data_IF_551341743192
#
_entry.id   IF_551341743192
#
_cell.length_a   1.000
_cell.length_b   1.000
_cell.length_c   1.000
_cell.angle_alpha   90.00
_cell.angle_beta   90.00
_cell.angle_gamma   90.00
#
_symmetry.space_group_name_H-M   'P 1'
#
loop_
_entity.id
_entity.type
_entity.pdbx_description
1 polymer ?
#
# COMPACT_ATOMS: atom_id res chain seq x y z
N UNK A 1 22.84 23.41 13.58
CA UNK A 1 23.33 23.91 15.38
C UNK A 1 24.43 23.90 15.59
N UNK A 2 25.49 22.99 16.11
CA UNK A 2 26.33 22.74 17.10
C UNK A 2 27.36 23.57 16.12
N UNK A 3 27.60 22.82 14.78
CA UNK A 3 28.70 23.60 14.12
C UNK A 3 28.30 25.04 13.69
N UNK A 4 27.38 25.83 13.98
CA UNK A 4 27.49 27.25 13.87
C UNK A 4 26.94 27.98 14.47
N UNK A 5 26.99 27.13 16.02
CA UNK A 5 26.89 27.53 17.48
C UNK A 5 25.76 28.57 17.25
N UNK A 6 24.68 28.32 16.76
CA UNK A 6 22.97 28.93 16.80
C UNK A 6 22.19 28.14 16.59
N UNK A 7 21.23 28.37 17.69
CA UNK A 7 19.96 27.97 17.39
C UNK A 7 19.02 28.00 15.76
N UNK A 8 18.54 26.90 15.97
CA UNK A 8 17.70 26.43 14.93
C UNK A 8 16.53 26.25 15.17
N UNK A 9 15.81 26.85 14.44
CA UNK A 9 14.15 26.90 14.29
C UNK A 9 14.08 26.40 13.16
N UNK A 10 13.17 24.98 13.03
CA UNK A 10 12.65 24.18 11.89
C UNK A 10 11.16 23.92 11.76
N UNK A 11 10.77 24.59 11.29
CA UNK A 11 9.44 24.77 10.64
C UNK A 11 8.83 23.93 8.83
N UNK A 12 7.83 22.63 9.39
CA UNK A 12 8.05 21.63 8.38
C UNK A 12 6.00 21.88 7.83
N UNK A 13 6.05 21.14 7.06
CA UNK A 13 4.93 21.39 6.35
C UNK A 13 3.82 19.91 7.13
N UNK A 14 2.84 19.74 7.01
CA UNK A 14 2.44 18.76 7.50
C UNK A 14 1.02 18.29 6.18
N UNK A 15 0.50 17.43 6.07
CA UNK A 15 -0.52 16.85 5.00
C UNK A 15 -0.05 16.01 4.04
N UNK A 16 -0.78 15.14 3.25
CA UNK A 16 -0.61 14.91 1.84
C UNK A 16 -0.94 15.72 1.08
N UNK A 17 -0.04 15.41 -0.19
CA UNK A 17 0.28 15.81 -1.48
C UNK A 17 0.30 15.31 -3.17
N UNK A 18 -0.67 14.62 -2.92
CA UNK A 18 -0.25 13.52 -4.18
C UNK A 18 0.23 11.88 -3.56
N UNK A 19 1.39 11.55 -4.19
CA UNK A 19 2.29 10.54 -3.60
C UNK A 19 2.98 11.33 -2.01
N UNK A 20 3.22 12.10 -2.18
CA UNK A 20 3.75 12.84 -1.03
C UNK A 20 3.22 12.65 0.74
N UNK A 21 3.93 13.11 1.77
CA UNK A 21 3.13 12.80 2.86
C UNK A 21 4.78 13.96 4.09
N UNK A 22 3.75 15.01 4.02
CA UNK A 22 4.69 16.00 5.07
C UNK A 22 4.36 15.36 6.26
N UNK A 23 5.10 15.25 7.15
CA UNK A 23 5.19 14.66 8.70
C UNK A 23 5.24 15.63 9.67
N UNK A 24 5.24 16.73 9.13
CA UNK A 24 5.37 17.93 10.29
C UNK A 24 6.67 17.86 11.40
N UNK A 25 6.65 17.65 12.32
CA UNK A 25 7.67 17.49 13.54
C UNK A 25 8.23 18.45 13.46
N UNK A 26 7.80 19.79 13.66
CA UNK A 26 8.55 21.28 13.55
C UNK A 26 9.28 21.04 14.48
N UNK A 27 10.38 21.59 14.65
CA UNK A 27 11.20 21.59 16.41
C UNK A 27 12.26 22.57 15.96
N UNK A 28 12.45 23.03 17.31
CA UNK A 28 13.45 24.21 17.55
C UNK A 28 14.92 23.38 18.29
N UNK A 29 16.14 23.82 18.18
CA UNK A 29 17.21 22.79 19.59
C UNK A 29 18.15 24.44 19.28
N UNK A 30 18.36 24.49 20.72
CA UNK A 30 19.25 25.40 21.44
C UNK A 30 21.16 25.23 20.10
N UNK A 31 22.14 26.36 20.73
CA UNK A 31 23.14 26.30 19.82
C UNK A 31 24.19 25.02 20.28
N UNK A 32 23.62 24.38 21.24
CA UNK A 32 24.28 23.22 21.68
C UNK A 32 23.96 22.10 21.02
N UNK A 33 22.47 22.06 20.32
CA UNK A 33 21.97 21.06 19.17
C UNK A 33 21.53 19.93 20.16
N UNK A 34 20.70 20.50 21.36
CA UNK A 34 19.89 20.10 22.00
C UNK A 34 18.72 20.66 21.46
N UNK A 35 17.39 19.28 21.14
CA UNK A 35 16.51 20.05 20.87
C UNK A 35 15.60 20.61 22.11
N UNK A 36 15.14 21.54 22.18
CA UNK A 36 14.05 22.15 23.23
C UNK A 36 12.71 21.87 23.02
N UNK A 37 12.28 21.95 21.72
CA UNK A 37 10.95 21.71 21.48
C UNK A 37 10.69 20.41 20.04
N UNK A 38 10.08 19.74 20.05
CA UNK A 38 9.82 19.00 18.77
C UNK A 38 7.71 18.65 19.03
N UNK A 39 7.23 19.34 17.75
CA UNK A 39 6.01 19.41 17.38
C UNK A 39 5.01 17.85 17.29
N UNK A 40 4.16 17.60 17.05
CA UNK A 40 3.52 16.34 16.83
C UNK A 40 3.49 16.05 15.26
N UNK A 41 3.54 14.94 15.26
CA UNK A 41 3.72 14.19 13.80
C UNK A 41 2.46 14.27 13.13
N UNK A 42 2.39 14.46 11.66
CA UNK A 42 0.83 14.37 11.45
C UNK A 42 -0.30 15.07 11.74
N UNK A 43 -0.30 15.93 12.08
CA UNK A 43 -1.01 16.99 13.01
C UNK A 43 -0.93 18.40 12.52
N UNK A 44 -2.00 19.10 12.42
CA UNK A 44 -1.79 20.39 11.98
C UNK A 44 -1.40 21.48 13.69
N UNK A 45 -0.62 22.02 14.04
CA UNK A 45 -0.13 22.39 15.20
C UNK A 45 0.02 24.35 14.94
N UNK A 46 -0.39 24.88 15.72
CA UNK A 46 0.22 26.51 15.89
C UNK A 46 0.90 26.41 16.98
N UNK A 47 2.15 26.72 17.55
CA UNK A 47 2.54 26.65 18.40
C UNK A 47 3.36 27.72 18.76
N UNK A 48 3.72 28.45 19.95
CA UNK A 48 4.84 29.38 20.56
C UNK A 48 6.06 29.23 21.38
N UNK A 49 6.72 29.60 20.69
CA UNK A 49 8.02 28.83 21.44
C UNK A 49 9.10 30.03 21.51
N UNK A 50 9.02 30.28 22.97
CA UNK A 50 10.06 31.48 23.75
C UNK A 50 11.35 30.86 24.14
N UNK A 51 12.10 31.52 23.42
CA UNK A 51 13.70 31.25 23.26
C UNK A 51 13.88 32.73 24.09
N UNK A 52 15.11 32.02 25.23
CA UNK A 52 16.21 33.53 26.08
C UNK A 52 17.19 33.94 24.80
N UNK A 53 18.24 35.00 25.32
CA UNK A 53 19.46 35.22 24.67
C UNK A 53 19.69 34.25 23.87
N UNK A 54 19.91 33.44 24.77
CA UNK A 54 21.22 32.17 24.27
C UNK A 54 20.64 31.09 23.74
N UNK A 55 19.13 30.97 23.04
CA UNK A 55 18.44 30.42 22.43
C UNK A 55 17.83 28.96 23.17
N UNK A 56 18.34 29.44 24.27
CA UNK A 56 17.60 28.35 25.47
C UNK A 56 16.02 28.26 25.80
N UNK A 57 14.97 27.55 25.76
CA UNK A 57 13.50 27.31 26.12
C UNK A 57 13.56 27.49 27.61
N UNK A 58 12.72 28.42 27.74
CA UNK A 58 12.31 28.09 29.59
C UNK A 58 12.07 26.22 30.02
N UNK A 59 10.77 25.63 29.01
CA UNK A 59 10.54 24.17 29.19
C UNK A 59 10.57 23.59 27.81
N UNK A 60 11.27 22.47 28.09
CA UNK A 60 11.28 21.80 26.72
C UNK A 60 9.56 20.79 26.43
N UNK A 61 9.65 21.02 25.22
CA UNK A 61 8.44 20.05 25.29
C UNK A 61 9.38 19.92 23.79
N UNK A 62 9.56 18.35 23.96
CA UNK A 62 9.43 17.30 22.92
C UNK A 62 9.00 16.05 22.80
N UNK A 63 8.16 15.81 22.21
CA UNK A 63 7.18 14.89 21.61
C UNK A 63 8.31 13.56 21.19
N UNK A 64 8.02 12.07 21.31
CA UNK A 64 8.78 11.06 21.21
C UNK A 64 8.65 10.95 19.52
N UNK A 65 9.99 10.34 18.94
CA UNK A 65 9.58 9.51 17.33
C UNK A 65 8.94 8.87 17.68
N UNK A 66 7.67 8.84 16.55
CA UNK A 66 7.09 7.61 16.60
C UNK A 66 7.81 6.15 16.08
N UNK A 67 7.36 5.01 16.38
CA UNK A 67 7.97 3.75 16.50
C UNK A 67 7.45 3.67 14.99
N UNK A 68 8.61 3.49 13.93
CA UNK A 68 8.23 2.81 12.25
C UNK A 68 6.57 2.63 12.09
N UNK A 69 6.12 1.35 12.45
CA UNK A 69 4.96 1.14 11.81
C UNK A 69 3.82 2.69 12.70
N UNK A 70 3.89 2.67 13.69
CA UNK A 70 3.06 4.06 13.88
C UNK A 70 3.01 5.64 13.33
N UNK A 71 4.35 5.36 12.61
CA UNK A 71 4.49 6.70 11.72
C UNK A 71 4.63 6.66 10.19
N UNK A 72 4.63 5.17 9.95
CA UNK A 72 4.04 5.07 8.58
C UNK A 72 2.57 4.23 8.45
N UNK A 73 1.90 4.33 9.29
CA UNK A 73 0.42 4.27 9.60
C UNK A 73 0.08 5.23 9.60
N UNK A 74 0.15 6.02 10.01
CA UNK A 74 0.06 7.53 10.22
C UNK A 74 0.19 8.25 8.88
N UNK A 75 1.19 8.03 8.20
CA UNK A 75 1.09 8.60 6.94
C UNK A 75 0.74 7.82 5.89
N UNK A 76 0.23 6.68 5.97
CA UNK A 76 -1.03 6.21 4.83
C UNK A 76 -2.30 6.67 5.28
N UNK A 77 -2.84 6.96 6.19
CA UNK A 77 -4.01 7.72 6.92
C UNK A 77 -4.01 9.28 6.01
N UNK A 78 -2.96 10.08 6.59
CA UNK A 78 -3.00 11.06 6.37
C UNK A 78 -2.92 11.77 4.68
N UNK A 79 -1.90 10.55 3.55
CA UNK A 79 -2.26 10.66 2.65
C UNK A 79 -3.68 10.31 2.66
N UNK A 80 -4.18 9.26 2.69
CA UNK A 80 -5.84 9.10 2.34
C UNK A 80 -6.80 9.79 2.26
N UNK A 81 -6.73 10.42 3.86
CA UNK A 81 -7.40 11.80 3.95
C UNK A 81 -7.44 12.85 3.24
N UNK A 82 -6.40 13.54 2.78
CA UNK A 82 -5.92 14.53 1.83
C UNK A 82 -5.76 14.53 0.71
N UNK A 83 -6.14 13.03 0.41
CA UNK A 83 -6.17 13.17 -1.26
C UNK A 83 -7.77 12.61 -1.84
N UNK A 84 -8.68 12.25 -0.67
CA UNK A 84 -10.21 12.19 -0.67
C UNK A 84 -10.59 13.40 -0.71
N UNK A 85 -10.05 14.60 0.68
CA UNK A 85 -10.65 15.32 1.04
C UNK A 85 -10.53 16.60 -0.24
N UNK A 86 -9.20 17.19 -0.28
CA UNK A 86 -8.84 17.62 -1.13
C UNK A 86 -8.79 17.62 -2.65
N UNK A 87 -9.57 16.70 -3.31
CA UNK A 87 -9.63 16.63 -4.34
C UNK A 87 -11.97 16.50 -4.53
N UNK A 88 -12.24 16.69 -3.26
CA UNK A 88 -13.62 16.61 -3.01
C UNK A 88 -14.41 15.42 -3.66
N UNK A 89 -13.41 14.22 -3.13
CA UNK A 89 -14.65 12.51 -3.55
C UNK A 89 -15.43 12.58 -2.20
N UNK A 90 -16.88 11.95 -2.34
CA UNK A 90 -17.49 12.00 -1.20
C UNK A 90 -17.34 10.39 -0.28
N UNK A 91 -16.13 9.86 -0.73
CA UNK A 91 -15.71 8.81 0.57
C UNK A 91 -15.01 7.57 -0.64
N UNK A 92 -14.71 6.52 -0.02
CA UNK A 92 -13.63 5.53 -0.76
C UNK A 92 -14.77 4.03 -0.44
N UNK A 93 -14.31 3.32 -1.83
CA UNK A 93 -14.49 2.33 -1.98
C UNK A 93 -13.39 1.32 -2.75
N UNK A 94 -13.62 0.24 -2.35
CA UNK A 94 -12.48 -1.01 -2.04
C UNK A 94 -13.05 -2.42 -2.37
N UNK A 95 -12.41 -3.20 -3.04
CA UNK A 95 -12.74 -4.96 -3.05
C UNK A 95 -11.99 -4.93 -2.00
N UNK A 96 -13.05 -6.20 -1.23
CA UNK A 96 -12.38 -6.81 0.13
C UNK A 96 -12.55 -8.09 -0.10
N UNK A 97 -11.06 -8.78 -0.48
CA UNK A 97 -10.99 -10.25 -0.90
C UNK A 97 -10.89 -11.17 0.26
N UNK A 98 -10.61 -10.58 1.39
CA UNK A 98 -10.49 -11.63 2.89
C UNK A 98 -8.96 -11.93 3.03
N UNK A 99 -8.00 -11.49 1.63
CA UNK A 99 -6.33 -11.06 1.90
C UNK A 99 -6.06 -9.98 3.12
N UNK A 100 -4.90 -9.80 3.22
CA UNK A 100 -4.35 -8.98 4.44
C UNK A 100 -4.13 -7.59 3.56
N UNK A 101 -3.43 -7.17 2.39
CA UNK A 101 -3.41 -6.15 1.92
C UNK A 101 -4.96 -5.26 1.67
N UNK A 102 -5.88 -6.37 1.37
CA UNK A 102 -7.46 -5.43 1.60
C UNK A 102 -8.10 -5.22 2.56
N UNK A 103 -7.60 -5.77 3.48
CA UNK A 103 -7.98 -6.00 5.16
C UNK A 103 -7.17 -4.78 5.50
N UNK A 104 -6.05 -4.56 5.43
CA UNK A 104 -5.31 -3.35 6.20
C UNK A 104 -5.29 -2.15 5.09
N UNK A 105 -5.60 -2.02 3.65
CA UNK A 105 -6.42 -0.95 3.29
C UNK A 105 -7.59 -0.74 3.58
N UNK A 106 -8.39 -1.16 3.98
CA UNK A 106 -10.20 -1.00 4.76
C UNK A 106 -9.26 -0.72 5.69
N UNK A 107 -8.82 -0.69 7.26
CA UNK A 107 -8.57 -0.27 8.34
C UNK A 107 -8.17 1.08 8.32
N UNK A 108 -6.99 1.47 7.05
CA UNK A 108 -6.44 2.58 6.90
C UNK A 108 -7.99 3.17 6.36
N UNK A 109 -8.69 3.27 5.07
CA UNK A 109 -9.58 3.69 4.81
C UNK A 109 -10.69 4.24 5.79
N UNK A 110 -11.12 3.71 6.91
CA UNK A 110 -11.97 3.79 7.82
C UNK A 110 -11.27 4.93 8.88
N UNK A 111 -10.03 4.59 9.36
CA UNK A 111 -9.41 5.19 10.62
C UNK A 111 -9.11 6.52 9.44
N UNK A 112 -8.86 7.21 8.17
CA UNK A 112 -8.93 8.16 7.83
C UNK A 112 -10.30 8.93 7.34
N UNK A 113 -11.05 8.19 6.94
CA UNK A 113 -12.34 8.46 6.39
C UNK A 113 -13.47 8.63 7.28
N UNK A 114 -13.85 8.15 8.02
CA UNK A 114 -14.97 7.28 9.40
C UNK A 114 -15.53 5.78 8.05
N UNK A 115 -16.22 5.27 9.07
CA UNK A 115 -16.44 4.12 8.56
C UNK A 115 -17.72 4.27 7.52
N UNK A 116 -18.56 5.72 8.09
CA UNK A 116 -19.36 5.47 7.26
C UNK A 116 -19.16 6.33 5.81
N UNK A 117 -17.69 6.55 5.50
CA UNK A 117 -17.42 7.25 4.53
C UNK A 117 -16.61 5.98 3.05
N UNK A 118 -16.65 4.91 3.95
CA UNK A 118 -15.97 3.61 3.09
C UNK A 118 -17.34 2.88 2.97
N UNK A 119 -16.97 2.03 1.64
CA UNK A 119 -17.67 1.13 1.12
C UNK A 119 -16.74 0.22 0.96
N UNK A 120 -17.08 -1.60 1.42
CA UNK A 120 -16.44 -2.38 0.38
C UNK A 120 -17.21 -3.34 -0.35
N UNK A 121 -16.79 -3.95 -1.10
CA UNK A 121 -17.18 -4.90 -2.19
C UNK A 121 -16.36 -6.02 -1.76
N UNK A 122 -17.41 -7.27 -1.56
CA UNK A 122 -16.64 -8.19 -1.71
C UNK A 122 -17.30 -8.84 -3.29
N UNK A 123 -16.28 -9.52 -3.92
CA UNK A 123 -16.83 -9.78 -5.22
C UNK A 123 -16.11 -11.84 -5.61
N UNK A 124 -16.69 -12.51 -4.53
CA UNK A 124 -16.22 -14.04 -4.57
C UNK A 124 -16.35 -14.70 -6.05
N UNK A 125 -15.69 -15.50 -6.45
CA UNK A 125 -15.98 -16.26 -7.58
C UNK A 125 -16.27 -17.71 -7.09
N UNK A 126 -16.40 -18.61 -7.57
CA UNK A 126 -15.67 -20.20 -7.41
C UNK A 126 -14.72 -20.62 -7.09
N UNK A 127 -13.45 -20.38 -6.95
CA UNK A 127 -12.71 -20.35 -6.45
C UNK A 127 -12.41 -19.41 -4.92
N UNK A 128 -13.25 -19.06 -4.83
CA UNK A 128 -12.80 -17.93 -3.54
C UNK A 128 -13.31 -18.98 -2.09
N UNK A 129 -12.18 -18.59 -1.36
CA UNK A 129 -12.97 -19.66 -0.34
C UNK A 129 -14.00 -19.21 0.82
N UNK A 130 -14.62 -19.74 1.14
CA UNK A 130 -15.89 -19.49 2.45
C UNK A 130 -15.17 -18.37 3.50
N UNK A 131 -13.89 -19.31 3.90
CA UNK A 131 -13.20 -18.61 4.94
C UNK A 131 -12.65 -16.95 4.82
N UNK A 132 -12.50 -17.07 3.23
CA UNK A 132 -11.90 -15.34 2.80
C UNK A 132 -13.64 -14.33 2.63
N UNK A 133 -14.37 -14.86 2.65
CA UNK A 133 -16.12 -14.16 2.26
C UNK A 133 -16.44 -13.95 4.07
N UNK A 134 -16.11 -15.19 4.96
CA UNK A 134 -16.58 -15.11 6.36
C UNK A 134 -15.38 -13.92 6.95
N UNK A 135 -14.08 -14.11 6.70
CA UNK A 135 -12.91 -12.88 7.40
C UNK A 135 -12.91 -11.55 6.67
N UNK A 136 -14.02 -11.42 5.83
CA UNK A 136 -13.94 -9.96 4.80
C UNK A 136 -15.53 -9.89 5.95
N UNK A 137 -15.71 -10.29 5.73
CA UNK A 137 -17.30 -9.69 6.56
C UNK A 137 -17.39 -9.52 7.83
N UNK A 138 -16.89 -10.19 8.73
CA UNK A 138 -16.59 -9.90 10.15
C UNK A 138 -15.24 -8.67 10.33
N UNK A 139 -14.13 -8.49 9.32
CA UNK A 139 -13.58 -7.41 9.64
C UNK A 139 -14.99 -6.19 9.41
N UNK A 140 -15.18 -5.92 8.15
CA UNK A 140 -16.22 -4.72 7.94
C UNK A 140 -17.01 -4.73 8.87
N UNK A 141 -17.72 -5.90 9.91
CA UNK A 141 -18.93 -5.29 11.06
C UNK A 141 -17.88 -4.69 11.84
N UNK A 142 -16.83 -5.40 12.25
CA UNK A 142 -15.94 -4.80 13.65
C UNK A 142 -15.45 -3.46 13.01
N UNK A 143 -15.46 -2.52 12.09
CA UNK A 143 -15.01 -1.66 11.72
C UNK A 143 -16.38 -0.62 11.61
N UNK A 144 -17.65 -1.19 11.61
CA UNK A 144 -18.44 -0.76 10.76
C UNK A 144 -18.66 -0.07 9.80
N UNK A 145 -18.09 -0.75 8.76
CA UNK A 145 -18.22 -0.48 7.63
C UNK A 145 -18.97 -0.78 6.57
N UNK A 146 -19.80 -0.23 5.97
CA UNK A 146 -20.92 -1.01 5.12
C UNK A 146 -20.38 -1.59 3.56
N UNK A 147 -21.11 -2.98 3.35
CA UNK A 147 -20.43 -3.42 2.17
C UNK A 147 -21.75 -4.48 1.66
N UNK A 148 -21.15 -4.66 0.32
CA UNK A 148 -22.17 -5.22 -0.51
C UNK A 148 -21.47 -6.52 -0.95
N UNK A 149 -22.16 -7.87 -1.02
CA UNK A 149 -21.83 -8.77 -2.32
C UNK A 149 -21.88 -8.69 -3.42
N UNK A 150 -21.04 -8.63 -4.60
CA UNK A 150 -21.64 -9.22 -5.85
C UNK A 150 -20.72 -10.48 -6.41
N UNK A 151 -21.37 -11.28 -6.45
CA UNK A 151 -20.52 -12.69 -6.56
C UNK A 151 -20.37 -12.30 -8.68
N UNK A 152 -18.65 -13.17 -8.82
CA UNK A 152 -18.35 -12.59 -10.60
C UNK A 152 -18.56 -13.86 -11.41
N UNK A 153 -19.45 -14.96 -10.84
CA UNK A 153 -19.30 -16.24 -11.36
C UNK A 153 -20.23 -16.18 -13.11
N UNK A 154 -21.36 -15.52 -13.06
CA UNK A 154 -22.01 -15.12 -14.01
C UNK A 154 -21.45 -14.28 -15.05
N UNK A 155 -20.57 -13.12 -14.56
CA UNK A 155 -19.95 -12.13 -15.22
C UNK A 155 -18.83 -13.06 -16.26
N UNK A 156 -17.82 -13.80 -15.15
CA UNK A 156 -16.64 -14.75 -15.57
C UNK A 156 -17.14 -15.91 -16.79
N UNK A 157 -18.24 -16.28 -16.49
CA UNK A 157 -19.19 -17.13 -17.46
C UNK A 157 -19.73 -16.59 -18.66
N UNK A 158 -19.76 -15.39 -18.77
CA UNK A 158 -20.28 -14.85 -19.69
C UNK A 158 -18.86 -14.48 -20.80
N UNK A 159 -18.13 -14.21 -20.66
CA UNK A 159 -16.92 -14.14 -21.04
C UNK A 159 -16.19 -15.23 -21.65
N UNK A 160 -16.07 -15.86 -20.42
CA UNK A 160 -15.50 -17.21 -21.01
C UNK A 160 -16.42 -18.05 -22.21
N UNK A 161 -17.73 -18.13 -22.65
CA UNK A 161 -18.33 -17.82 -23.63
C UNK A 161 -18.09 -17.40 -24.87
N UNK A 162 -17.96 -15.87 -24.63
CA UNK A 162 -17.40 -15.15 -26.17
C UNK A 162 -16.04 -15.62 -26.47
N UNK A 163 -15.00 -15.91 -25.44
CA UNK A 163 -13.89 -16.28 -26.02
C UNK A 163 -13.61 -17.68 -26.19
N UNK A 164 -14.33 -18.40 -26.10
CA UNK A 164 -14.44 -19.99 -26.12
C UNK A 164 -14.37 -20.09 -28.03
N UNK A 165 -14.46 -19.53 -28.47
CA UNK A 165 -14.37 -19.69 -29.81
C UNK A 165 -12.39 -19.50 -30.30
N UNK A 166 -11.95 -18.63 -29.85
CA UNK A 166 -11.34 -18.20 -29.88
C UNK A 166 -9.76 -18.47 -29.68
N UNK A 167 -10.04 -19.28 -27.82
CA UNK A 167 -8.87 -19.99 -27.62
C UNK A 167 -9.36 -21.57 -27.49
N UNK A 168 -9.79 -21.93 -28.33
CA UNK A 168 -10.34 -23.20 -28.56
C UNK A 168 -9.33 -23.79 -29.07
N UNK A 169 -8.58 -24.62 -28.32
CA UNK A 169 -7.77 -25.69 -28.02
C UNK A 169 -6.35 -25.24 -27.50
N UNK A 170 -6.29 -24.03 -26.94
CA UNK A 170 -5.59 -23.38 -26.24
C UNK A 170 -5.39 -23.49 -24.55
N UNK A 171 -4.68 -24.13 -23.62
CA UNK A 171 -4.53 -24.53 -22.76
C UNK A 171 -4.86 -23.18 -21.95
N UNK A 172 -5.56 -23.54 -20.52
CA UNK A 172 -6.31 -22.35 -19.71
C UNK A 172 -4.56 -21.38 -19.14
N UNK A 173 -4.75 -20.62 -19.01
CA UNK A 173 -3.38 -19.48 -18.14
C UNK A 173 -3.87 -18.39 -17.64
N UNK A 174 -2.85 -17.54 -17.07
CA UNK A 174 -3.35 -16.41 -16.40
C UNK A 174 -4.02 -15.39 -17.28
N UNK A 175 -4.58 -15.75 -18.62
CA UNK A 175 -5.61 -14.98 -18.99
C UNK A 175 -6.98 -15.34 -18.43
N UNK A 176 -7.29 -16.35 -18.01
CA UNK A 176 -8.79 -16.79 -17.14
C UNK A 176 -8.85 -16.22 -15.70
N UNK A 177 -7.55 -16.24 -14.97
CA UNK A 177 -7.21 -15.29 -13.85
C UNK A 177 -7.14 -13.88 -14.02
N UNK A 178 -6.40 -13.44 -15.39
CA UNK A 178 -6.44 -11.95 -15.34
C UNK A 178 -8.06 -11.33 -15.54
N UNK A 179 -9.35 -12.18 -16.13
CA UNK A 179 -10.13 -11.59 -16.44
C UNK A 179 -10.81 -11.50 -15.43
N UNK A 180 -10.85 -12.51 -14.38
CA UNK A 180 -11.35 -12.32 -13.11
C UNK A 180 -11.69 -10.68 -12.34
N UNK A 181 -10.11 -10.49 -12.51
CA UNK A 181 -9.38 -9.77 -11.75
C UNK A 181 -10.22 -8.40 -12.17
N UNK A 182 -10.02 -8.33 -13.93
CA UNK A 182 -10.75 -7.35 -14.26
C UNK A 182 -12.39 -7.11 -14.79
N UNK A 183 -12.83 -7.76 -13.85
CA UNK A 183 -14.35 -7.67 -13.70
C UNK A 183 -14.55 -6.86 -12.69
N UNK A 184 -14.03 -7.24 -11.58
CA UNK A 184 -13.69 -6.79 -10.71
C UNK A 184 -13.28 -5.06 -10.68
N UNK A 185 -12.26 -5.17 -11.13
CA UNK A 185 -12.07 -3.89 -11.34
C UNK A 185 -13.32 -3.15 -11.86
N UNK A 186 -13.71 -3.34 -12.75
CA UNK A 186 -14.57 -2.86 -13.60
C UNK A 186 -16.29 -2.71 -13.15
N UNK A 187 -16.39 -3.50 -12.09
CA UNK A 187 -17.84 -3.51 -11.21
C UNK A 187 -17.08 -2.16 -9.97
N UNK A 188 -15.98 -2.20 -9.45
CA UNK A 188 -15.39 -1.24 -8.10
C UNK A 188 -15.38 0.12 -9.18
N UNK A 189 -15.22 0.53 -10.40
CA UNK A 189 -15.14 1.65 -11.10
C UNK A 189 -16.27 1.85 -11.78
N UNK A 190 -17.27 0.82 -11.90
CA UNK A 190 -19.14 1.33 -12.23
C UNK A 190 -19.44 1.65 -10.42
N UNK A 191 -19.43 1.32 -9.50
CA UNK A 191 -19.68 1.37 -8.39
C UNK A 191 -19.02 3.22 -7.85
N UNK A 192 -18.30 3.41 -8.50
CA UNK A 192 -17.26 4.34 -8.25
C UNK A 192 -18.33 5.77 -8.86
N UNK A 193 -17.93 5.48 -9.88
CA UNK A 193 -18.62 6.40 -11.48
C UNK A 193 -20.14 6.93 -10.89
N UNK A 194 -20.94 5.99 -9.73
CA UNK A 194 -22.11 6.46 -9.33
C UNK A 194 -22.23 7.08 -8.17
N UNK A 195 -21.43 6.65 -7.40
CA UNK A 195 -21.47 7.13 -5.85
C UNK A 195 -20.90 8.25 -6.13
N UNK A 196 -20.31 9.02 -6.63
CA UNK A 196 -18.60 9.83 -6.25
C UNK A 196 -17.26 9.29 -5.68
N UNK A 197 -17.59 8.37 -4.69
CA UNK A 197 -16.70 7.23 -4.11
C UNK A 197 -15.14 7.18 -4.93
N UNK A 198 -13.89 7.39 -4.51
CA UNK A 198 -13.12 7.03 -5.16
C UNK A 198 -12.71 5.47 -4.89
N UNK A 199 -12.19 4.36 -5.99
CA UNK A 199 -11.81 3.63 -5.58
C UNK A 199 -10.20 3.37 -4.98
N UNK A 200 -9.83 2.78 -4.07
CA UNK A 200 -8.75 2.29 -3.57
C UNK A 200 -7.84 0.71 -3.82
N UNK A 201 -6.77 1.26 -4.68
CA UNK A 201 -6.06 -0.15 -5.16
C UNK A 201 -5.25 -0.50 -3.92
N UNK A 202 -5.63 -2.08 -3.93
CA UNK A 202 -5.14 -2.79 -2.64
C UNK A 202 -3.44 -3.51 -2.64
N UNK A 203 -3.04 -3.00 -3.89
CA UNK A 203 -1.84 -3.78 -4.00
C UNK A 203 -0.45 -2.98 -3.76
N UNK A 204 0.62 -3.90 -3.06
CA UNK A 204 1.69 -3.63 -2.22
C UNK A 204 2.58 -3.48 -2.93
N UNK A 205 3.59 -3.25 -2.68
CA UNK A 205 5.02 -2.59 -3.33
C UNK A 205 5.59 -4.13 -3.51
N UNK A 206 5.64 -5.15 -2.96
CA UNK A 206 6.15 -6.58 -3.86
C UNK A 206 5.51 -6.80 -4.57
N UNK A 207 4.04 -6.82 -4.74
CA UNK A 207 3.45 -7.25 -5.72
C UNK A 207 3.86 -6.29 -6.80
N UNK A 208 3.58 -4.99 -7.01
CA UNK A 208 4.14 -4.47 -7.89
C UNK A 208 5.19 -3.86 -8.66
N UNK A 209 6.19 -4.59 -7.55
CA UNK A 209 7.73 -4.81 -8.10
C UNK A 209 8.21 -5.51 -9.13
N UNK A 210 7.32 -7.10 -8.36
CA UNK A 210 7.55 -8.16 -9.39
C UNK A 210 6.84 -8.40 -10.70
N UNK A 211 5.83 -7.74 -10.66
CA UNK A 211 4.19 -7.31 -11.25
C UNK A 211 3.56 -8.21 -11.01
N UNK A 212 3.50 -8.84 -9.98
CA UNK A 212 1.90 -9.77 -9.45
C UNK A 212 0.94 -9.07 -9.33
N UNK A 213 0.22 -8.62 -10.11
CA UNK A 213 -1.01 -7.63 -10.86
C UNK A 213 -0.93 -8.06 -11.93
N UNK A 214 -2.31 -7.12 -12.41
CA UNK A 214 -3.35 -7.58 -13.40
C UNK A 214 -3.77 -5.94 -13.74
N UNK A 215 -3.15 -5.61 -14.66
CA UNK A 215 -3.84 -4.20 -15.34
C UNK A 215 -4.93 -4.30 -15.85
N UNK A 216 -5.78 -3.20 -15.27
CA UNK A 216 -7.45 -2.49 -15.31
C UNK A 216 -7.75 -3.65 -14.52
N UNK A 217 -7.52 -4.59 -13.62
CA UNK A 217 -7.68 -5.65 -12.49
C UNK A 217 -7.92 -5.40 -10.99
N UNK A 218 -6.66 -5.66 -10.50
CA UNK A 218 -6.91 -4.79 -9.02
C UNK A 218 -5.92 -3.47 -8.81
N UNK A 219 -5.16 -3.38 -10.09
CA UNK A 219 -4.75 -1.98 -10.71
C UNK A 219 -5.86 -1.04 -10.50
N UNK A 220 -6.76 -1.63 -11.30
CA UNK A 220 -7.95 -0.37 -11.12
C UNK A 220 -8.53 0.70 -10.58
N UNK A 221 -7.73 2.11 -10.13
CA UNK A 221 -8.50 2.75 -8.80
C UNK A 221 -7.71 3.91 -8.99
N UNK A 222 -8.52 5.03 -8.35
CA UNK A 222 -8.10 6.17 -8.40
C UNK A 222 -6.46 6.56 -7.03
N UNK A 223 -6.69 5.93 -6.23
CA UNK A 223 -4.85 5.81 -5.54
C UNK A 223 -4.79 4.27 -5.23
N UNK A 224 -3.49 4.72 -4.36
CA UNK A 224 -3.19 2.93 -4.53
C UNK A 224 -2.06 3.63 -2.89
N UNK A 225 -3.03 2.47 -1.87
CA UNK A 225 -2.93 3.21 -0.38
C UNK A 225 -1.43 2.73 -0.03
N UNK A 226 -0.88 1.49 -0.24
CA UNK A 226 -0.24 0.88 0.09
C UNK A 226 0.45 0.40 -1.19
N UNK A 227 0.57 0.75 -2.03
CA UNK A 227 1.72 0.64 -3.14
C UNK A 227 3.30 0.60 -2.85
N UNK A 228 4.02 1.56 -2.16
CA UNK A 228 4.90 1.84 -1.25
C UNK A 228 5.40 1.30 -0.05
N UNK A 229 4.16 0.28 0.45
CA UNK A 229 4.60 -0.86 1.54
C UNK A 229 4.82 -1.99 0.98
N UNK A 230 5.85 -2.70 1.55
CA UNK A 230 6.88 -4.26 1.66
C UNK A 230 5.49 -5.25 2.05
N UNK A 231 5.09 -6.22 1.34
CA UNK A 231 4.21 -7.33 1.79
C UNK A 231 4.56 -7.78 3.58
N UNK A 232 5.92 -7.84 4.09
CA UNK A 232 6.76 -8.02 5.58
C UNK A 232 5.83 -6.87 6.07
N UNK A 233 5.78 -5.39 5.91
CA UNK A 233 5.66 -4.57 6.39
C UNK A 233 3.84 -4.36 6.45
N UNK A 234 3.00 -4.64 5.23
CA UNK A 234 1.79 -5.05 5.41
C UNK A 234 1.26 -5.58 6.91
N UNK A 235 2.50 -6.85 7.06
CA UNK A 235 2.06 -7.51 8.49
C UNK A 235 2.51 -6.93 9.26
N UNK A 236 3.50 -6.48 9.89
CA UNK A 236 3.45 -5.32 10.79
C UNK A 236 2.58 -4.60 10.82
N UNK A 237 1.94 -3.84 10.03
CA UNK A 237 0.87 -2.82 10.07
C UNK A 237 -0.45 -3.53 10.37
N UNK A 238 -0.67 -4.63 10.10
CA UNK A 238 -1.82 -5.07 10.71
C UNK A 238 -1.78 -5.40 12.17
N UNK A 239 -1.08 -5.66 12.14
CA UNK A 239 -0.33 -6.02 13.84
C UNK A 239 -0.43 -4.91 14.70
N UNK A 240 0.06 -4.26 14.66
CA UNK A 240 -0.27 -2.98 14.73
C UNK A 240 -1.51 -2.17 14.77
N UNK A 241 -1.76 -1.87 13.96
CA UNK A 241 -3.50 -1.34 13.61
C UNK A 241 -4.07 -2.34 15.17
N UNK A 242 -4.32 -3.84 15.12
CA UNK A 242 -4.79 -4.91 15.93
C UNK A 242 -4.45 -4.42 17.34
N UNK A 243 -3.76 -3.58 17.76
CA UNK A 243 -2.60 -3.21 19.11
C UNK A 243 -3.51 -2.50 19.90
N UNK A 244 -4.31 -1.80 18.71
CA UNK A 244 -5.18 -0.42 18.80
C UNK A 244 -6.51 -0.83 19.44
N UNK A 245 -7.26 -2.26 18.07
CA UNK A 245 -8.42 -2.39 18.25
C UNK A 245 -8.60 -3.45 17.15
N UNK A 246 -8.77 -5.03 17.67
CA UNK A 246 -8.87 -6.13 17.05
C UNK A 246 -9.79 -5.97 15.93
N UNK A 247 -9.45 -5.53 14.70
CA UNK A 247 -10.49 -5.13 13.84
C UNK A 247 -10.22 -6.59 12.51
N UNK A 248 -9.06 -6.53 12.26
CA UNK A 248 -8.51 -7.68 11.26
C UNK A 248 -8.79 -8.70 11.94
N UNK A 249 -9.16 -9.77 11.37
CA UNK A 249 -9.60 -11.09 11.83
C UNK A 249 -7.93 -11.69 12.04
N UNK A 250 -7.57 -12.31 12.98
CA UNK A 250 -6.21 -12.79 13.22
C UNK A 250 -5.96 -13.75 12.36
N UNK A 251 -6.83 -14.58 11.37
CA UNK A 251 -6.53 -15.42 10.57
C UNK A 251 -6.55 -15.48 9.03
N UNK A 252 -6.63 -14.10 9.40
CA UNK A 252 -6.18 -12.72 7.91
C UNK A 252 -4.43 -12.44 8.11
N UNK A 253 -4.32 -12.28 8.95
CA UNK A 253 -2.25 -12.43 9.53
C UNK A 253 -1.96 -13.74 9.62
N UNK A 254 -2.28 -14.59 9.54
CA UNK A 254 -1.49 -15.99 10.08
C UNK A 254 -1.83 -17.06 8.53
N UNK A 255 -2.69 -16.49 7.96
CA UNK A 255 -2.79 -17.28 6.59
C UNK A 255 -1.62 -17.12 6.07
N UNK A 256 -1.67 -18.32 5.31
CA UNK A 256 -0.40 -18.05 3.35
C UNK A 256 -1.40 -16.63 2.61
N UNK A 257 -0.58 -15.84 1.69
CA UNK A 257 -1.45 -14.70 1.20
C UNK A 257 -1.61 -15.69 0.00
N UNK A 258 -2.74 -15.48 -0.96
CA UNK A 258 -3.16 -15.80 -2.60
C UNK A 258 -4.33 -14.66 -2.83
N UNK A 259 -4.06 -14.99 -3.91
CA UNK A 259 -4.86 -14.43 -4.70
C UNK A 259 -6.62 -15.05 -5.49
N UNK A 260 -6.28 -16.29 -5.03
CA UNK A 260 -7.90 -17.32 -5.16
C UNK A 260 -8.41 -16.48 -6.33
N UNK A 261 -7.71 -16.88 -7.77
CA UNK A 261 -8.11 -17.09 -9.21
C UNK A 261 -7.82 -18.20 -9.56
N UNK A 262 -7.65 -19.10 -8.94
CA UNK A 262 -7.33 -20.80 -9.16
C UNK A 262 -7.63 -21.35 -8.33
N UNK A 263 -8.00 -22.81 -8.24
CA UNK A 263 -7.92 -23.61 -7.07
C UNK A 263 -6.64 -23.52 -6.53
N UNK A 264 -6.76 -23.67 -5.01
CA UNK A 264 -5.56 -24.29 -4.21
C UNK A 264 -4.51 -23.34 -4.35
N UNK A 265 -4.56 -21.77 -5.26
CA UNK A 265 -3.25 -20.80 -5.62
C UNK A 265 -3.26 -20.17 -4.59
N UNK A 266 -1.54 -20.21 -4.30
CA UNK A 266 -0.59 -19.79 -3.59
C UNK A 266 0.21 -18.69 -4.20
N UNK A 267 0.45 -17.57 -3.64
CA UNK A 267 1.43 -16.68 -4.14
C UNK A 267 2.69 -17.46 -3.89
N UNK A 268 3.15 -17.68 -3.40
CA UNK A 268 4.65 -19.01 -3.15
C UNK A 268 4.86 -19.75 -4.36
N UNK A 269 3.52 -19.92 -5.56
CA UNK A 269 3.62 -20.95 -6.63
C UNK A 269 4.14 -20.07 -7.20
N UNK A 270 3.93 -18.64 -7.74
CA UNK A 270 4.92 -17.60 -8.76
C UNK A 270 6.00 -16.96 -8.02
N UNK A 271 6.22 -16.95 -6.96
CA UNK A 271 7.19 -15.78 -6.18
C UNK A 271 8.19 -16.59 -5.49
N UNK A 272 9.18 -16.11 -4.91
CA UNK A 272 9.95 -16.42 -3.49
C UNK A 272 9.53 -16.14 -2.11
N UNK A 273 9.33 -16.63 -1.32
CA UNK A 273 8.68 -16.00 0.13
C UNK A 273 9.05 -14.95 0.20
N UNK A 274 7.91 -13.98 0.91
CA UNK A 274 8.17 -12.61 1.10
C UNK A 274 9.14 -12.11 1.90
N UNK A 275 9.71 -13.09 3.01
CA UNK A 275 11.27 -12.88 3.69
C UNK A 275 12.57 -13.02 3.30
N UNK A 276 12.09 -13.42 1.68
CA UNK A 276 13.18 -13.64 0.72
C UNK A 276 13.45 -12.43 -0.48
N UNK A 277 11.98 -12.15 -0.52
CA UNK A 277 11.81 -11.01 -1.55
C UNK A 277 12.17 -9.29 -1.06
N UNK A 278 11.08 -9.42 -0.41
CA UNK A 278 11.15 -8.27 0.52
C UNK A 278 12.81 -7.52 0.24
N UNK A 279 13.47 -8.13 1.33
CA UNK A 279 14.66 -7.68 1.26
C UNK A 279 15.78 -7.73 0.10
N UNK A 280 15.84 -8.29 -0.96
CA UNK A 280 15.90 -8.43 -2.36
C UNK A 280 15.59 -7.45 -3.06
N UNK A 281 14.19 -6.76 -3.03
CA UNK A 281 13.75 -5.58 -3.80
C UNK A 281 14.17 -4.61 -2.96
N UNK A 282 14.62 -4.46 -1.75
CA UNK A 282 15.05 -3.24 -0.89
C UNK A 282 16.47 -2.92 -1.58
N UNK A 283 17.22 -3.90 -1.43
CA UNK A 283 18.48 -3.85 -1.94
C UNK A 283 18.77 -3.27 -3.31
N UNK A 284 17.85 -4.08 -4.03
CA UNK A 284 17.86 -3.63 -5.74
C UNK A 284 16.96 -2.37 -5.92
N UNK A 285 15.88 -2.05 -5.34
CA UNK A 285 15.52 -0.91 -5.61
C UNK A 285 15.89 0.14 -5.03
N UNK A 286 15.46 0.31 -3.86
CA UNK A 286 16.06 1.25 -2.66
C UNK A 286 18.05 1.65 -2.44
N UNK A 287 17.87 0.76 -2.22
CA UNK A 287 19.72 0.97 -2.00
C UNK A 287 20.81 0.68 -3.75
N UNK A 288 20.04 0.54 -4.50
CA UNK A 288 20.70 0.25 -6.20
C UNK A 288 21.66 -0.13 -5.96
N UNK A 289 21.80 -1.38 -5.30
CA UNK A 289 22.53 -2.57 -5.24
C UNK A 289 23.20 -3.24 -6.72
N UNK A 290 23.94 -3.79 -7.19
CA UNK A 290 24.16 -5.02 -8.44
C UNK A 290 23.27 -6.48 -7.85
N UNK A 291 22.85 -6.99 -8.82
CA UNK A 291 22.52 -8.50 -8.47
C UNK A 291 23.94 -9.47 -7.53
N UNK A 292 25.16 -9.39 -8.11
CA UNK A 292 26.03 -9.62 -7.47
C UNK A 292 26.47 -9.07 -6.08
N UNK A 293 26.78 -7.79 -5.58
CA UNK A 293 26.79 -7.12 -4.38
C UNK A 293 25.58 -7.74 -3.85
N UNK A 294 24.25 -7.78 -4.26
CA UNK A 294 23.09 -8.54 -3.27
C UNK A 294 23.40 -10.03 -3.60
N UNK A 295 23.75 -11.14 -4.21
CA UNK A 295 24.07 -12.47 -3.77
C UNK A 295 25.04 -11.77 -2.63
N UNK A 296 26.32 -11.67 -2.69
CA UNK A 296 27.27 -11.72 -1.62
C UNK A 296 27.13 -11.32 -0.03
N UNK A 297 25.77 -10.65 -0.19
CA UNK A 297 25.15 -10.88 1.38
C UNK A 297 24.61 -11.97 1.67
N UNK A 298 24.38 -13.01 0.81
CA UNK A 298 23.96 -14.80 1.38
C UNK A 298 22.68 -15.16 0.75
N UNK A 299 22.12 -14.29 -0.39
CA UNK A 299 20.80 -14.46 -1.41
C UNK A 299 21.51 -15.52 -2.27
N UNK A 300 20.25 -16.63 -2.90
CA UNK A 300 20.41 -17.32 -3.66
C UNK A 300 20.61 -16.92 -5.37
N UNK A 301 21.92 -16.66 -5.90
CA UNK A 301 21.84 -16.17 -7.25
C UNK A 301 20.86 -15.84 -8.17
N UNK A 302 20.11 -17.13 -8.27
CA UNK A 302 19.18 -17.66 -9.39
C UNK A 302 18.02 -17.11 -8.69
N UNK A 303 18.06 -16.59 -7.32
CA UNK A 303 16.22 -16.38 -6.57
C UNK A 303 16.71 -14.64 -7.09
N UNK A 304 17.95 -13.99 -6.86
CA UNK A 304 18.05 -12.82 -7.03
C UNK A 304 17.82 -12.13 -8.22
N UNK A 305 18.91 -13.08 -9.60
CA UNK A 305 18.44 -13.23 -10.66
C UNK A 305 17.10 -13.10 -11.51
N UNK A 306 16.79 -14.15 -10.65
CA UNK A 306 14.92 -14.37 -11.40
C UNK A 306 14.33 -13.14 -10.86
N UNK A 307 14.09 -12.52 -9.55
CA UNK A 307 13.51 -11.23 -8.84
C UNK A 307 13.85 -9.83 -9.91
N UNK A 308 15.05 -9.46 -9.92
CA UNK A 308 15.45 -8.70 -10.66
C UNK A 308 14.94 -8.68 -12.19
N UNK A 309 14.83 -9.85 -13.21
CA UNK A 309 14.40 -9.35 -14.14
C UNK A 309 12.42 -9.35 -13.94
N UNK A 310 12.45 -9.84 -12.97
CA UNK A 310 10.66 -9.71 -13.09
C UNK A 310 10.43 -8.36 -12.38
N UNK A 311 11.72 -7.60 -11.90
CA UNK A 311 11.26 -6.05 -11.56
C UNK A 311 11.51 -5.64 -13.15
N UNK A 312 12.59 -5.65 -13.80
CA UNK A 312 12.84 -4.64 -14.82
C UNK A 312 11.85 -4.99 -15.97
N UNK A 313 11.12 -6.18 -16.23
CA UNK A 313 10.24 -6.70 -17.06
C UNK A 313 8.94 -5.85 -17.04
N UNK A 314 8.14 -5.79 -15.48
CA UNK A 314 7.29 -5.15 -15.38
C UNK A 314 7.13 -3.82 -15.15
N UNK A 315 8.01 -3.45 -15.44
CA UNK A 315 8.21 -1.40 -15.85
C UNK A 315 6.94 -1.02 -16.30
N UNK A 316 6.48 -1.52 -17.54
CA UNK A 316 5.41 -1.59 -18.14
C UNK A 316 4.11 -1.47 -17.56
N UNK A 317 3.67 -2.35 -16.25
CA UNK A 317 2.33 -1.92 -15.88
C UNK A 317 2.41 -0.85 -14.51
N UNK A 318 4.17 -0.48 -13.72
CA UNK A 318 4.21 0.03 -13.04
C UNK A 318 3.52 1.57 -13.30
N UNK A 319 4.20 2.08 -14.88
CA UNK A 319 3.99 3.83 -15.33
C UNK A 319 2.53 3.75 -15.35
N UNK A 320 1.59 2.57 -15.27
CA UNK A 320 0.17 2.48 -15.49
C UNK A 320 -0.51 2.41 -14.13
N UNK A 321 0.05 2.26 -12.50
CA UNK A 321 -0.21 2.18 -11.20
C UNK A 321 -1.20 3.51 -10.85
N UNK A 322 -1.74 3.40 -10.05
CA UNK A 322 -2.67 5.19 -9.62
C UNK A 322 -1.24 5.19 -9.01
N UNK A 323 -1.59 6.80 -8.17
CA UNK A 323 -0.40 7.65 -7.26
C UNK A 323 -1.09 6.62 -6.34
N UNK A 324 -0.05 6.93 -5.16
CA UNK A 324 -0.37 5.98 -3.93
C UNK A 324 0.70 6.70 -2.68
N UNK A 325 0.77 6.16 -1.52
CA UNK A 325 1.35 7.40 -0.13
C UNK A 325 3.28 6.64 -0.88
N UNK A 326 3.89 7.51 -0.69
CA UNK A 326 5.34 7.20 -0.73
C UNK A 326 5.83 6.82 1.02
N UNK A 327 6.56 5.92 1.37
CA UNK A 327 6.82 5.86 2.33
C UNK A 327 8.27 5.13 2.32
N UNK A 328 8.66 5.28 1.57
CA UNK A 328 10.15 4.79 0.95
C UNK A 328 11.07 5.85 1.01
N UNK A 329 12.47 5.68 1.12
CA UNK A 329 13.38 6.34 0.24
C UNK A 329 13.18 6.61 -1.16
N UNK A 330 13.25 5.54 -2.16
CA UNK A 330 13.06 5.62 -3.61
C UNK A 330 12.03 4.93 -3.55
N UNK A 331 10.67 5.04 -4.12
CA UNK A 331 9.59 4.59 -4.54
C UNK A 331 9.65 4.52 -6.28
N UNK A 332 8.85 3.98 -6.51
CA UNK A 332 8.48 3.93 -7.75
C UNK A 332 7.89 5.06 -8.72
N UNK A 333 8.38 5.27 -9.78
CA UNK A 333 7.66 6.45 -10.56
C UNK A 333 8.41 7.33 -10.29
N UNK A 334 8.53 8.98 -9.92
CA UNK A 334 9.84 10.12 -10.37
C UNK A 334 11.04 9.71 -9.60
N UNK A 335 11.56 9.02 -8.23
CA UNK A 335 12.54 8.78 -8.14
C UNK A 335 13.15 7.70 -8.75
N UNK A 336 12.60 6.57 -9.44
CA UNK A 336 13.45 5.05 -10.43
C UNK A 336 12.61 5.61 -11.37
N UNK A 337 13.36 5.97 -12.77
CA UNK A 337 12.67 6.61 -13.69
C UNK A 337 13.57 5.29 -14.74
N UNK A 338 13.29 3.75 -15.26
CA UNK A 338 13.50 3.03 -16.24
C UNK A 338 13.07 3.27 -17.54
N UNK A 339 13.69 3.05 -18.46
CA UNK A 339 13.08 2.53 -19.87
C UNK A 339 11.85 1.08 -19.85
N UNK A 340 10.93 1.62 -20.46
CA UNK A 340 9.75 0.34 -20.81
C UNK A 340 10.32 -0.44 -21.57
N UNK A 341 11.26 -0.07 -22.85
CA UNK A 341 11.76 -0.75 -24.18
C UNK A 341 13.14 -0.88 -23.60
N UNK A 342 13.28 -2.26 -23.14
CA UNK A 342 14.85 -2.52 -22.12
C UNK A 342 15.50 -3.88 -23.10
N UNK A 343 16.55 -4.08 -24.00
CA UNK A 343 17.29 -5.12 -23.44
C UNK A 343 17.90 -5.76 -22.68
N UNK A 344 18.42 -4.67 -21.79
CA UNK A 344 19.32 -5.32 -20.53
C UNK A 344 18.47 -6.26 -19.58
N UNK A 345 18.99 -7.44 -19.48
CA UNK A 345 18.59 -9.24 -18.98
C UNK A 345 19.55 -9.17 -17.92
#
# INVERSE_FOLDING_TARGET
SREAGVPIVYVNLVGGQDELVFDGGSFVCDAQGHPVYRGAFFTEELRRVELGASGTAQEAQITPLPPRPASVYAALKTGVRDYIQKNGFRGAVLGLSGGIDSALTLAIASDALGAENVHAVLMPSRYTRDISTIDAKEEAEALGVTYDVIAIDLLAEAYRLELEPLFKDLPKDAAEENLQARIRGNLLMAISNKTGKLVLTTGNKSEMAVGYATLYGDMAGGFAVIKDVPKTLVYDLARYRNEQSRVIPERVITRAPSAELAPDQEDTDSLPPYEILDPILEDFIERDLSPAEISAKGFDPQVVARVTRMVVRNEYKRRQAPPGVRISRRAFGRDRRYPITSGFN
#
